data_IF_690453870848
#
_entry.id   IF_690453870848
#
_cell.length_a   1.000
_cell.length_b   1.000
_cell.length_c   1.000
_cell.angle_alpha   90.00
_cell.angle_beta   90.00
_cell.angle_gamma   90.00
#
_symmetry.space_group_name_H-M   'P 1'
#
loop_
_entity.id
_entity.type
_entity.pdbx_description
1 polymer ?
#
# COMPACT_ATOMS: atom_id res chain seq x y z
N UNK A 1 36.69 6.60 -18.25
CA UNK A 1 36.76 5.08 -18.57
C UNK A 1 37.25 4.91 -17.00
N UNK A 2 36.41 3.42 -16.57
CA UNK A 2 36.38 2.79 -15.47
C UNK A 2 37.99 1.43 -15.51
N UNK A 3 38.18 1.39 -14.48
CA UNK A 3 38.84 0.59 -14.31
C UNK A 3 38.28 -0.47 -13.18
N UNK A 4 37.97 -1.67 -13.75
CA UNK A 4 37.70 -3.14 -12.75
C UNK A 4 38.64 -4.21 -12.19
N UNK A 5 38.90 -4.04 -11.06
CA UNK A 5 40.06 -5.31 -10.62
C UNK A 5 38.72 -6.75 -10.42
N UNK A 6 39.86 -7.89 -10.37
CA UNK A 6 38.75 -9.20 -9.96
C UNK A 6 39.25 -9.45 -8.58
N UNK A 7 38.55 -10.06 -7.92
CA UNK A 7 38.74 -10.12 -6.57
C UNK A 7 40.07 -10.60 -6.07
N UNK A 8 40.91 -11.46 -6.78
CA UNK A 8 42.55 -11.59 -6.23
C UNK A 8 43.66 -10.85 -6.38
N UNK A 9 43.15 -9.22 -7.21
CA UNK A 9 44.08 -8.34 -7.16
C UNK A 9 43.95 -7.60 -6.25
N UNK A 10 42.54 -7.36 -5.43
CA UNK A 10 41.88 -6.58 -4.46
C UNK A 10 42.31 -6.98 -3.16
N UNK A 11 41.84 -8.63 -2.77
CA UNK A 11 41.96 -9.22 -1.49
C UNK A 11 43.12 -10.25 -1.69
N UNK A 12 44.18 -9.77 -0.78
CA UNK A 12 45.40 -10.51 -0.38
C UNK A 12 45.11 -11.35 0.39
N UNK A 13 45.89 -12.53 0.70
CA UNK A 13 45.87 -13.71 1.87
C UNK A 13 46.40 -12.82 3.00
N UNK A 14 45.83 -13.00 4.23
CA UNK A 14 46.43 -12.21 5.31
C UNK A 14 47.33 -13.16 6.43
N UNK A 15 47.76 -12.49 6.95
CA UNK A 15 49.12 -13.37 7.82
C UNK A 15 48.43 -14.64 8.85
N UNK A 16 47.29 -14.75 9.12
CA UNK A 16 46.33 -15.84 9.70
C UNK A 16 45.87 -16.48 8.33
N UNK A 17 45.70 -18.28 8.75
CA UNK A 17 44.79 -19.10 7.73
C UNK A 17 43.72 -18.72 7.93
N UNK A 18 42.97 -17.99 6.47
CA UNK A 18 41.68 -17.93 5.96
C UNK A 18 41.54 -16.11 6.30
N UNK A 19 42.61 -15.26 6.92
CA UNK A 19 42.41 -13.72 6.99
C UNK A 19 42.59 -13.65 5.32
N UNK A 20 41.84 -11.91 5.47
CA UNK A 20 42.25 -11.78 4.16
C UNK A 20 42.49 -10.42 4.32
N UNK A 21 42.91 -9.10 3.72
CA UNK A 21 43.51 -8.10 3.82
C UNK A 21 42.61 -7.20 2.24
N UNK A 22 42.83 -6.05 2.53
CA UNK A 22 41.92 -5.31 1.12
C UNK A 22 43.34 -4.11 0.76
N UNK A 23 43.17 -4.24 -0.27
CA UNK A 23 44.25 -3.36 -0.75
C UNK A 23 43.47 -2.08 -1.36
N UNK A 24 43.38 -0.78 -0.61
CA UNK A 24 42.54 -0.13 -0.45
C UNK A 24 43.47 1.29 -1.84
N UNK A 25 44.66 1.11 -1.82
CA UNK A 25 45.44 2.19 -2.87
C UNK A 25 45.49 1.61 -4.16
N UNK A 26 45.59 2.14 -5.26
CA UNK A 26 46.00 1.89 -6.54
C UNK A 26 47.26 1.74 -6.96
N UNK A 27 47.97 1.79 -6.01
CA UNK A 27 49.55 1.61 -6.12
C UNK A 27 49.81 0.07 -6.48
N UNK A 28 50.47 0.01 -7.53
CA UNK A 28 51.35 -1.35 -7.94
C UNK A 28 49.85 -2.23 -8.57
N UNK A 29 49.10 -2.27 -8.91
CA UNK A 29 47.42 -2.26 -10.01
C UNK A 29 48.08 -2.10 -11.69
N UNK A 30 49.36 -2.04 -11.78
CA UNK A 30 49.93 -1.16 -13.40
C UNK A 30 49.40 -2.67 -14.49
N UNK A 31 49.04 -2.44 -15.33
CA UNK A 31 48.19 -3.61 -15.50
C UNK A 31 47.66 -4.68 -15.77
N UNK A 32 47.24 -4.51 -14.26
CA UNK A 32 46.14 -5.34 -13.81
C UNK A 32 44.42 -4.69 -13.88
N UNK A 33 43.70 -5.44 -13.99
CA UNK A 33 42.05 -5.00 -14.08
C UNK A 33 41.73 -5.01 -15.72
N UNK A 34 40.48 -4.64 -15.68
CA UNK A 34 40.01 -4.53 -16.96
C UNK A 34 39.24 -2.58 -17.43
N UNK A 35 39.50 -2.28 -18.16
CA UNK A 35 39.21 -0.96 -18.38
C UNK A 35 37.51 -1.45 -19.17
N UNK A 36 37.36 -0.57 -18.13
CA UNK A 36 35.20 -0.33 -18.92
C UNK A 36 35.10 1.10 -18.87
N UNK A 37 34.47 1.03 -20.37
CA UNK A 37 33.46 1.97 -21.01
C UNK A 37 32.49 2.19 -20.97
N UNK A 38 32.20 3.45 -20.71
CA UNK A 38 30.73 3.98 -20.19
C UNK A 38 30.32 3.76 -22.23
N UNK A 39 29.20 2.68 -22.22
CA UNK A 39 28.26 2.34 -23.21
C UNK A 39 26.70 3.47 -23.38
N UNK A 40 26.82 3.70 -22.69
CA UNK A 40 25.58 4.40 -22.64
C UNK A 40 25.41 5.17 -21.07
N UNK A 41 24.73 6.63 -21.74
CA UNK A 41 23.76 7.69 -20.28
C UNK A 41 21.85 7.57 -20.74
N UNK A 42 21.95 6.56 -19.89
CA UNK A 42 20.21 6.73 -20.21
C UNK A 42 19.49 8.30 -18.83
N UNK A 43 18.90 8.51 -19.22
CA UNK A 43 18.23 10.43 -18.78
C UNK A 43 16.99 9.37 -19.32
N UNK A 44 16.00 10.04 -17.72
CA UNK A 44 14.76 9.95 -17.22
C UNK A 44 13.67 10.52 -18.46
N UNK A 45 12.77 10.20 -18.94
CA UNK A 45 12.05 10.98 -20.33
C UNK A 45 11.75 12.39 -19.34
N UNK A 46 11.22 13.19 -20.13
CA UNK A 46 10.28 14.71 -19.76
C UNK A 46 9.30 13.90 -18.80
N UNK A 47 8.49 14.83 -18.04
CA UNK A 47 7.00 14.46 -17.53
C UNK A 47 6.79 13.27 -16.70
N UNK A 48 8.15 12.33 -16.66
CA UNK A 48 8.25 10.99 -16.03
C UNK A 48 8.70 10.76 -14.84
N UNK A 49 7.74 10.47 -13.46
CA UNK A 49 8.32 10.72 -12.02
C UNK A 49 8.67 9.60 -11.32
N UNK A 50 8.59 8.29 -12.43
CA UNK A 50 9.22 6.91 -11.97
C UNK A 50 9.49 6.37 -13.21
N UNK A 51 10.72 4.86 -13.13
CA UNK A 51 11.42 4.33 -14.21
C UNK A 51 11.61 3.29 -13.27
N UNK A 52 12.42 2.25 -14.27
CA UNK A 52 12.59 0.82 -14.12
C UNK A 52 14.23 0.56 -13.12
N UNK A 53 14.41 1.60 -13.58
CA UNK A 53 16.17 2.04 -13.38
C UNK A 53 16.68 3.34 -12.20
N UNK A 54 16.69 2.71 -11.19
CA UNK A 54 17.29 4.14 -10.43
C UNK A 54 18.54 4.66 -10.82
N UNK A 55 18.91 5.61 -10.29
CA UNK A 55 20.17 6.27 -10.30
C UNK A 55 21.40 5.89 -9.81
N UNK A 56 22.21 4.96 -10.95
CA UNK A 56 23.53 4.31 -10.58
C UNK A 56 24.56 4.29 -11.82
N UNK A 57 25.20 3.40 -11.23
CA UNK A 57 25.50 2.84 -12.80
C UNK A 57 25.32 1.19 -12.92
N UNK A 58 24.88 0.86 -14.43
CA UNK A 58 24.61 -0.39 -14.56
C UNK A 58 25.32 -0.79 -15.82
N UNK A 59 25.53 -2.47 -15.22
CA UNK A 59 26.52 -3.81 -16.03
C UNK A 59 25.42 -3.85 -17.06
N UNK A 60 26.07 -4.11 -18.16
CA UNK A 60 25.63 -4.94 -19.29
C UNK A 60 26.16 -6.80 -18.65
N UNK A 61 24.48 -7.72 -19.29
CA UNK A 61 24.74 -9.01 -18.95
C UNK A 61 26.57 -9.71 -19.27
N UNK A 62 26.93 -8.95 -20.44
CA UNK A 62 28.47 -9.55 -20.63
C UNK A 62 29.09 -9.41 -20.12
N UNK A 63 29.59 -8.25 -19.42
CA UNK A 63 30.64 -8.16 -17.89
C UNK A 63 29.80 -8.60 -16.66
N UNK A 64 28.37 -8.48 -16.42
CA UNK A 64 28.33 -8.72 -15.11
C UNK A 64 28.23 -11.05 -15.13
N UNK A 65 28.16 -11.62 -16.22
CA UNK A 65 28.70 -13.20 -17.16
C UNK A 65 30.40 -12.91 -16.54
N UNK A 66 30.95 -12.29 -16.82
CA UNK A 66 32.43 -12.07 -16.97
C UNK A 66 32.95 -11.83 -15.43
N UNK A 67 32.25 -10.70 -14.45
CA UNK A 67 32.52 -11.09 -13.67
C UNK A 67 32.31 -12.16 -13.07
N UNK A 68 31.46 -12.42 -12.74
CA UNK A 68 30.76 -13.50 -12.01
C UNK A 68 31.93 -15.05 -12.58
N UNK A 69 31.88 -14.87 -13.63
CA UNK A 69 32.96 -16.10 -13.66
C UNK A 69 34.56 -16.10 -13.63
N UNK A 70 35.24 -15.19 -13.48
CA UNK A 70 36.59 -14.41 -12.69
C UNK A 70 36.42 -14.61 -11.33
N UNK A 71 35.52 -14.32 -10.39
CA UNK A 71 35.43 -14.21 -9.31
C UNK A 71 34.35 -15.23 -9.00
N UNK A 72 34.31 -16.31 -9.30
CA UNK A 72 33.39 -17.31 -8.80
C UNK A 72 34.53 -18.42 -7.54
N UNK A 73 35.76 -18.36 -8.64
CA UNK A 73 36.59 -19.35 -8.34
C UNK A 73 37.94 -18.53 -7.35
N UNK A 74 37.18 -17.25 -7.36
CA UNK A 74 39.00 -16.58 -6.23
C UNK A 74 39.07 -17.01 -4.86
N UNK A 75 40.00 -16.72 -5.09
CA UNK A 75 40.68 -17.26 -3.23
C UNK A 75 39.44 -17.00 -2.17
N UNK A 76 39.32 -15.95 -1.95
CA UNK A 76 38.39 -15.21 -0.92
C UNK A 76 37.33 -16.18 -1.23
N UNK A 77 36.58 -16.27 -2.52
CA UNK A 77 35.18 -16.87 -2.66
C UNK A 77 35.61 -18.61 -2.05
N UNK A 78 36.21 -19.22 -2.25
CA UNK A 78 36.81 -20.51 -2.27
C UNK A 78 36.94 -20.48 -0.70
N UNK A 79 37.63 -19.99 -0.51
CA UNK A 79 38.03 -19.89 1.42
C UNK A 79 36.67 -19.55 2.00
N UNK A 80 35.39 -19.35 1.63
CA UNK A 80 34.27 -18.63 2.62
C UNK A 80 33.71 -20.18 1.89
N UNK A 81 33.79 -20.21 0.90
CA UNK A 81 32.61 -21.81 0.53
C UNK A 81 33.01 -22.78 1.39
N UNK A 82 34.69 -23.27 1.40
CA UNK A 82 35.33 -24.30 2.13
C UNK A 82 35.02 -24.18 3.50
N UNK A 83 34.96 -23.59 4.05
CA UNK A 83 34.44 -22.61 5.57
C UNK A 83 33.14 -22.97 6.07
N UNK A 84 32.34 -22.64 4.81
CA UNK A 84 30.76 -23.23 5.29
C UNK A 84 30.29 -21.70 5.53
N UNK A 85 31.35 -20.61 5.75
CA UNK A 85 30.90 -19.49 6.01
C UNK A 85 29.74 -18.57 4.65
N UNK A 86 28.93 -17.53 5.06
CA UNK A 86 28.50 -17.26 3.83
C UNK A 86 28.70 -15.75 3.73
N UNK A 87 29.43 -15.16 4.74
CA UNK A 87 29.56 -13.85 5.09
C UNK A 87 31.19 -13.44 5.93
N UNK A 88 31.74 -12.46 5.89
CA UNK A 88 32.60 -11.90 6.41
C UNK A 88 32.31 -11.22 7.06
N UNK A 89 32.57 -10.73 8.25
CA UNK A 89 32.13 -9.25 9.12
C UNK A 89 33.47 -9.02 9.49
N UNK A 90 33.55 -7.54 9.41
CA UNK A 90 34.34 -6.75 9.99
C UNK A 90 33.89 -5.67 10.70
N UNK A 91 34.86 -4.86 11.37
CA UNK A 91 34.23 -3.83 12.55
C UNK A 91 34.90 -4.31 13.41
N UNK A 92 34.78 -3.01 14.47
CA UNK A 92 35.25 -2.40 15.72
C UNK A 92 35.07 -3.38 17.26
N UNK A 93 36.07 -4.13 18.05
CA UNK A 93 35.32 -4.67 19.61
C UNK A 93 36.38 -3.91 20.54
N UNK A 94 35.86 -3.46 21.62
CA UNK A 94 36.73 -2.43 22.40
C UNK A 94 38.09 -1.72 21.52
N UNK A 95 37.50 -1.17 20.76
CA UNK A 95 38.82 -0.17 20.02
C UNK A 95 39.99 -0.95 18.88
N UNK A 96 39.50 -2.29 18.90
CA UNK A 96 39.76 -3.25 18.12
C UNK A 96 39.62 -3.71 16.72
N UNK A 97 40.35 -3.60 15.79
CA UNK A 97 39.94 -3.91 14.23
C UNK A 97 39.77 -5.07 14.16
N UNK A 98 38.54 -5.54 13.45
CA UNK A 98 38.67 -7.14 13.49
C UNK A 98 37.75 -7.52 12.01
N UNK A 99 38.14 -8.19 11.36
CA UNK A 99 37.61 -8.55 9.74
C UNK A 99 38.30 -8.18 8.47
N UNK A 100 38.09 -7.69 7.60
CA UNK A 100 38.90 -7.33 6.85
C UNK A 100 38.50 -5.49 6.72
N UNK A 101 40.25 -5.38 7.33
CA UNK A 101 40.12 -3.17 7.13
C UNK A 101 41.28 -2.84 6.23
N UNK A 102 41.01 -1.67 6.64
CA UNK A 102 42.15 -0.71 5.51
C UNK A 102 42.02 0.13 6.26
N UNK A 103 43.70 1.07 6.10
CA UNK A 103 43.79 2.40 6.91
C UNK A 103 43.74 3.44 5.76
N UNK A 104 43.53 4.44 5.88
CA UNK A 104 43.18 4.99 4.97
C UNK A 104 43.54 7.16 5.77
N UNK A 105 43.55 8.03 4.83
CA UNK A 105 44.24 9.63 5.36
C UNK A 105 43.53 10.28 5.34
N UNK A 106 42.75 11.19 6.16
CA UNK A 106 41.98 12.49 5.88
C UNK A 106 42.40 13.70 6.23
N UNK A 107 42.16 14.54 5.64
CA UNK A 107 42.29 16.21 6.08
C UNK A 107 41.54 16.67 7.00
N UNK A 108 41.56 16.97 8.55
CA UNK A 108 40.26 17.49 9.01
C UNK A 108 41.25 18.99 10.59
N UNK A 109 40.32 19.59 9.76
CA UNK A 109 41.38 20.86 10.52
C UNK A 109 42.60 21.32 9.87
N UNK A 110 43.16 20.99 8.75
CA UNK A 110 44.62 21.15 8.51
C UNK A 110 45.17 19.68 8.98
N UNK A 111 45.06 19.33 9.66
CA UNK A 111 45.61 17.89 10.25
C UNK A 111 45.51 16.73 9.34
N UNK A 112 46.71 15.86 8.69
CA UNK A 112 46.71 14.78 8.58
C UNK A 112 45.59 13.27 9.53
N UNK A 113 45.02 12.82 9.33
CA UNK A 113 44.39 11.94 10.26
C UNK A 113 44.37 10.87 9.97
N UNK A 114 44.42 9.30 10.39
CA UNK A 114 44.60 8.07 9.63
C UNK A 114 43.48 7.23 10.51
N UNK A 115 42.93 6.74 9.93
CA UNK A 115 41.34 5.89 10.32
C UNK A 115 41.58 4.78 9.79
N UNK A 116 40.47 3.41 10.43
CA UNK A 116 40.60 2.38 9.91
C UNK A 116 38.95 2.16 9.24
N UNK A 117 38.97 1.88 8.23
CA UNK A 117 37.54 1.56 7.15
C UNK A 117 38.23 -0.19 7.46
N UNK A 118 36.19 -0.43 7.66
CA UNK A 118 35.46 -1.94 7.25
C UNK A 118 35.27 -1.58 6.00
N UNK A 119 35.35 -3.37 5.68
CA UNK A 119 34.84 -3.55 4.31
C UNK A 119 33.82 -4.34 4.26
N UNK A 120 32.54 -4.25 3.36
CA UNK A 120 31.59 -4.54 3.27
C UNK A 120 30.37 -3.94 3.52
N UNK A 121 29.11 -4.22 3.28
CA UNK A 121 27.89 -3.67 3.13
C UNK A 121 28.01 -3.07 4.50
N UNK A 122 27.06 -1.92 4.38
CA UNK A 122 26.18 -1.84 6.18
C UNK A 122 24.94 -3.06 6.32
N UNK A 123 24.94 -3.41 7.69
CA UNK A 123 23.95 -3.90 8.08
C UNK A 123 22.46 -3.27 7.74
N UNK A 124 21.70 -4.30 6.90
CA UNK A 124 20.36 -4.19 7.52
C UNK A 124 19.72 -4.66 9.11
N UNK A 125 18.37 -4.57 9.36
CA UNK A 125 18.27 -4.65 10.51
C UNK A 125 17.78 -6.31 10.67
N UNK A 126 17.97 -6.79 9.36
CA UNK A 126 17.32 -8.13 9.51
C UNK A 126 18.52 -8.97 9.01
N UNK A 127 19.59 -8.06 8.57
CA UNK A 127 21.46 -9.02 8.62
C UNK A 127 21.74 -8.91 9.94
N UNK A 128 21.34 -7.90 10.86
CA UNK A 128 21.68 -7.83 12.20
C UNK A 128 21.14 -8.98 12.68
N UNK A 129 19.41 -9.73 12.63
CA UNK A 129 19.67 -10.91 13.42
C UNK A 129 19.91 -11.82 13.08
N UNK A 130 19.78 -12.24 11.88
CA UNK A 130 20.76 -13.36 11.16
C UNK A 130 22.10 -13.41 11.90
N UNK A 131 23.15 -12.24 11.63
CA UNK A 131 24.30 -12.28 12.34
C UNK A 131 24.67 -12.92 13.58
N UNK A 132 23.67 -12.20 14.41
CA UNK A 132 23.40 -12.93 15.95
C UNK A 132 23.27 -14.13 16.16
N UNK A 133 22.26 -14.13 15.04
CA UNK A 133 21.87 -15.46 14.97
C UNK A 133 23.08 -16.42 14.80
N UNK A 134 23.89 -16.27 13.96
CA UNK A 134 25.14 -17.46 13.92
C UNK A 134 26.35 -17.02 14.81
N UNK A 135 26.26 -15.94 15.66
CA UNK A 135 26.93 -15.76 17.03
C UNK A 135 26.40 -16.68 18.15
N UNK A 136 25.35 -16.70 17.92
CA UNK A 136 24.08 -17.48 19.21
C UNK A 136 23.95 -18.61 19.28
N UNK A 137 24.84 -19.71 18.88
CA UNK A 137 24.67 -21.28 19.63
C UNK A 137 24.60 -21.06 21.07
N UNK A 138 23.61 -20.99 21.66
CA UNK A 138 23.09 -21.30 22.74
C UNK A 138 21.56 -20.82 23.39
N UNK A 139 20.72 -21.43 23.26
CA UNK A 139 19.74 -21.57 23.83
C UNK A 139 19.17 -21.42 25.33
N UNK A 140 19.24 -20.03 25.44
CA UNK A 140 19.08 -19.46 27.32
C UNK A 140 17.83 -19.02 27.14
N UNK A 141 16.76 -19.28 27.14
CA UNK A 141 15.47 -18.44 27.64
C UNK A 141 15.85 -17.52 29.08
N UNK A 142 16.17 -16.18 28.78
CA UNK A 142 16.70 -15.01 29.45
C UNK A 142 15.82 -14.02 29.55
N UNK A 143 14.75 -13.81 29.67
CA UNK A 143 14.52 -12.21 30.23
C UNK A 143 15.10 -11.56 30.44
N UNK A 144 15.87 -10.53 30.06
CA UNK A 144 17.18 -9.92 30.46
C UNK A 144 17.31 -8.66 29.45
N UNK A 145 17.33 -7.25 30.45
CA UNK A 145 17.19 -6.35 29.63
C UNK A 145 18.27 -5.87 28.84
N UNK A 146 18.10 -4.93 28.25
CA UNK A 146 18.94 -4.46 27.13
C UNK A 146 20.00 -3.53 27.79
N UNK A 147 20.96 -4.15 28.00
CA UNK A 147 22.00 -4.01 28.67
C UNK A 147 23.31 -4.01 28.27
N UNK A 148 24.44 -3.40 27.36
CA UNK A 148 25.50 -4.33 27.04
C UNK A 148 26.03 -5.60 26.11
N UNK A 149 25.86 -5.28 24.84
CA UNK A 149 26.68 -5.70 24.04
C UNK A 149 28.16 -5.33 23.76
N UNK A 150 28.94 -5.88 24.84
CA UNK A 150 30.04 -5.69 25.53
C UNK A 150 31.14 -5.41 23.88
N UNK A 151 31.37 -4.00 24.10
CA UNK A 151 32.36 -3.67 23.40
C UNK A 151 32.44 -3.56 21.83
N UNK A 152 31.08 -3.96 21.14
CA UNK A 152 30.96 -4.26 19.95
C UNK A 152 30.45 -3.10 19.71
N UNK A 153 30.94 -1.65 18.39
CA UNK A 153 30.53 -0.74 17.86
C UNK A 153 29.69 -1.20 16.64
N UNK A 154 28.51 -0.99 17.28
CA UNK A 154 27.63 -1.51 16.19
C UNK A 154 27.29 -0.37 14.68
N UNK A 155 28.25 0.20 14.59
CA UNK A 155 28.16 1.49 13.63
C UNK A 155 29.21 1.24 12.25
N UNK A 156 30.51 0.36 13.50
CA UNK A 156 31.45 0.27 12.56
C UNK A 156 30.97 -1.38 11.61
N UNK A 157 30.16 -2.02 12.14
CA UNK A 157 30.16 -3.68 11.27
C UNK A 157 29.64 -3.47 10.12
N UNK A 158 30.15 -4.08 9.24
CA UNK A 158 30.09 -4.67 8.06
C UNK A 158 30.01 -5.57 7.58
N UNK A 159 29.48 -6.30 6.18
CA UNK A 159 29.55 -7.53 6.12
C UNK A 159 29.67 -7.82 4.47
N UNK A 160 30.74 -8.93 3.80
CA UNK A 160 31.15 -8.87 3.01
C UNK A 160 30.83 -10.50 2.54
N UNK A 161 29.50 -10.25 1.74
CA UNK A 161 28.72 -11.99 1.59
C UNK A 161 29.81 -12.41 0.16
N UNK A 162 29.09 -13.75 0.10
CA UNK A 162 29.20 -14.46 -0.98
C UNK A 162 29.05 -14.09 -2.41
N UNK A 163 27.34 -13.53 -2.57
CA UNK A 163 27.08 -12.61 -3.05
C UNK A 163 27.72 -11.18 -3.87
N UNK A 164 28.26 -10.29 -2.42
CA UNK A 164 28.84 -9.35 -3.11
C UNK A 164 30.71 -9.50 -3.52
N UNK A 165 30.53 -10.90 -3.14
CA UNK A 165 32.21 -11.37 -3.79
C UNK A 165 31.60 -11.90 -5.35
N UNK A 166 30.56 -12.00 -5.77
CA UNK A 166 30.25 -12.71 -6.82
C UNK A 166 30.43 -14.58 -7.23
N UNK A 167 30.44 -14.96 -6.06
CA UNK A 167 30.12 -16.32 -5.84
C UNK A 167 29.43 -16.86 -5.67
N UNK A 168 27.78 -16.24 -6.25
CA UNK A 168 26.42 -16.39 -5.82
C UNK A 168 26.07 -15.73 -7.39
N UNK A 169 25.45 -17.23 -8.23
CA UNK A 169 25.20 -16.87 -9.72
C UNK A 169 23.49 -16.88 -9.86
N UNK A 170 22.98 -16.90 -8.55
CA UNK A 170 21.24 -16.99 -8.64
C UNK A 170 20.95 -15.83 -8.17
N UNK A 171 20.04 -14.77 -8.59
CA UNK A 171 19.02 -13.49 -9.08
C UNK A 171 18.96 -13.42 -7.19
N UNK A 172 19.06 -12.38 -6.50
CA UNK A 172 18.51 -11.74 -5.27
C UNK A 172 17.12 -11.59 -5.40
N UNK A 173 16.31 -10.38 -6.23
CA UNK A 173 15.13 -10.07 -6.52
C UNK A 173 15.13 -10.53 -8.37
N UNK A 174 13.38 -10.05 -8.15
CA UNK A 174 13.07 -10.28 -9.88
C UNK A 174 12.00 -8.99 -10.23
N UNK A 175 12.67 -8.00 -10.68
CA UNK A 175 11.60 -7.29 -10.85
C UNK A 175 11.04 -7.64 -12.48
N UNK A 176 9.38 -7.78 -12.44
CA UNK A 176 8.77 -7.52 -13.15
C UNK A 176 7.76 -6.36 -13.38
N UNK A 177 7.93 -5.98 -14.87
CA UNK A 177 7.05 -4.67 -15.82
C UNK A 177 5.88 -4.71 -16.51
N UNK A 178 4.74 -5.62 -15.88
CA UNK A 178 3.67 -5.83 -17.24
C UNK A 178 3.71 -4.64 -17.64
N UNK A 179 3.07 -4.81 -19.09
CA UNK A 179 2.89 -4.01 -20.36
C UNK A 179 1.24 -3.34 -19.78
N UNK A 180 0.61 -4.18 -19.46
CA UNK A 180 -0.70 -3.68 -19.36
C UNK A 180 -1.37 -4.25 -17.93
N UNK A 181 -2.33 -3.57 -17.99
CA UNK A 181 -3.22 -4.30 -16.00
C UNK A 181 -3.61 -5.77 -16.31
N UNK A 182 -3.95 -6.39 -17.45
CA UNK A 182 -4.58 -7.60 -17.89
C UNK A 182 -3.15 -8.65 -17.58
N UNK A 183 -2.14 -8.19 -18.25
CA UNK A 183 -0.78 -8.43 -18.11
C UNK A 183 -0.30 -8.75 -16.64
N UNK A 184 -0.19 -7.28 -15.58
CA UNK A 184 -0.44 -7.89 -14.38
C UNK A 184 -1.19 -8.58 -13.91
N UNK A 185 -2.57 -8.47 -14.04
CA UNK A 185 -3.28 -9.62 -13.65
C UNK A 185 -3.11 -11.00 -13.57
N UNK A 186 -2.73 -11.35 -14.81
CA UNK A 186 -2.25 -12.51 -15.11
C UNK A 186 -0.77 -13.11 -14.27
N UNK A 187 0.27 -12.07 -14.32
CA UNK A 187 1.16 -12.41 -13.50
C UNK A 187 0.75 -12.50 -11.60
N UNK A 188 0.61 -12.02 -11.70
CA UNK A 188 -0.41 -11.97 -9.46
C UNK A 188 -0.88 -13.35 -10.04
N UNK A 189 -2.00 -13.52 -10.57
CA UNK A 189 -2.97 -14.70 -10.45
C UNK A 189 -1.30 -15.79 -10.52
N UNK A 190 -0.62 -15.93 -11.55
CA UNK A 190 0.12 -17.19 -11.72
C UNK A 190 1.03 -17.34 -10.20
N UNK A 191 1.31 -16.41 -9.26
CA UNK A 191 2.26 -16.16 -8.38
C UNK A 191 1.55 -16.32 -7.91
N UNK A 192 0.25 -16.24 -7.20
CA UNK A 192 -0.96 -16.88 -6.32
C UNK A 192 -1.09 -18.03 -6.49
N UNK A 193 -1.06 -18.88 -7.71
CA UNK A 193 -1.17 -20.33 -7.95
C UNK A 193 0.38 -21.04 -7.79
N UNK A 194 1.09 -20.47 -7.75
CA UNK A 194 2.36 -21.18 -7.27
C UNK A 194 2.29 -21.35 -5.88
N UNK A 195 2.16 -20.24 -5.32
CA UNK A 195 1.70 -20.35 -3.91
C UNK A 195 0.75 -20.94 -3.03
N UNK A 196 0.01 -21.19 -3.53
CA UNK A 196 -1.26 -22.34 -3.29
C UNK A 196 -0.66 -23.66 -3.27
N UNK A 197 -1.67 -24.07 -2.07
CA UNK A 197 -1.69 -25.54 -1.64
C UNK A 197 -1.57 -27.05 -2.61
N UNK A 198 -2.30 -26.45 -4.28
CA UNK A 198 -2.86 -27.67 -5.55
C UNK A 198 -1.38 -27.69 -6.30
N UNK A 199 -1.22 -28.53 -7.29
CA UNK A 199 0.26 -28.96 -7.70
C UNK A 199 -0.23 -28.02 -9.19
N UNK A 200 0.30 -27.44 -9.46
CA UNK A 200 0.73 -26.85 -10.93
C UNK A 200 1.40 -27.52 -11.73
N UNK A 201 0.64 -27.03 -13.51
CA UNK A 201 1.52 -27.61 -14.50
C UNK A 201 2.25 -26.63 -14.62
N UNK A 202 3.59 -26.74 -15.22
CA UNK A 202 4.59 -25.76 -15.62
C UNK A 202 5.20 -26.57 -16.71
N UNK A 203 4.97 -26.12 -18.26
CA UNK A 203 5.40 -26.47 -19.47
C UNK A 203 5.48 -28.04 -19.72
N UNK A 204 4.32 -28.43 -19.07
CA UNK A 204 3.58 -30.00 -19.35
C UNK A 204 4.01 -30.71 -18.05
N UNK A 205 5.21 -30.58 -16.93
CA UNK A 205 5.31 -31.08 -15.92
C UNK A 205 4.51 -30.66 -14.74
N UNK A 206 4.20 -31.29 -14.16
CA UNK A 206 3.55 -31.27 -12.57
C UNK A 206 4.15 -31.35 -11.54
N UNK A 207 4.49 -29.66 -11.12
CA UNK A 207 4.98 -29.38 -9.87
C UNK A 207 4.45 -29.53 -8.36
N UNK A 208 4.45 -30.61 -7.70
CA UNK A 208 3.91 -31.03 -6.09
C UNK A 208 4.23 -29.86 -5.71
N UNK A 209 3.31 -29.17 -4.17
CA UNK A 209 3.86 -28.13 -3.51
C UNK A 209 4.67 -28.39 -2.60
N UNK A 210 5.36 -30.03 -2.22
CA UNK A 210 6.47 -30.08 -1.92
C UNK A 210 7.70 -29.84 -2.23
N UNK A 211 7.65 -29.50 -3.95
CA UNK A 211 8.78 -29.44 -4.19
C UNK A 211 8.93 -27.44 -4.74
N UNK A 212 8.31 -27.06 -4.42
CA UNK A 212 8.28 -25.50 -4.52
C UNK A 212 8.06 -24.61 -3.13
N UNK A 213 9.22 -23.55 -3.59
CA UNK A 213 9.47 -22.71 -2.58
C UNK A 213 8.29 -21.53 -2.87
N UNK A 214 7.98 -20.94 -1.89
CA UNK A 214 7.04 -19.92 -1.82
C UNK A 214 8.03 -18.72 -2.24
N UNK A 215 6.69 -18.07 -3.40
CA UNK A 215 7.61 -16.83 -3.79
C UNK A 215 7.26 -15.78 -3.24
N UNK A 216 7.71 -14.77 -2.28
CA UNK A 216 6.76 -13.47 -1.95
C UNK A 216 7.36 -12.37 -2.74
N UNK A 217 6.04 -12.02 -3.03
CA UNK A 217 6.13 -10.39 -4.29
C UNK A 217 5.45 -9.44 -3.45
N UNK A 218 5.87 -8.88 -4.09
CA UNK A 218 5.43 -6.83 -3.74
C UNK A 218 4.36 -6.47 -4.81
N UNK A 219 2.96 -6.51 -4.97
CA UNK A 219 2.81 -5.40 -6.17
C UNK A 219 2.68 -3.86 -5.87
N UNK A 220 3.35 -3.15 -6.11
CA UNK A 220 2.97 -1.75 -5.47
C UNK A 220 1.83 -1.07 -6.18
N UNK A 221 1.63 -1.39 -7.31
CA UNK A 221 0.40 -0.44 -7.88
C UNK A 221 -1.13 -1.23 -7.01
N UNK A 222 -1.15 -1.99 -7.04
CA UNK A 222 -2.34 -2.55 -6.21
C UNK A 222 -2.04 -1.81 -4.90
N UNK A 223 -0.95 -2.03 -4.01
CA UNK A 223 -0.89 -1.05 -2.77
C UNK A 223 -1.21 0.44 -3.01
N UNK A 224 -0.67 1.25 -4.07
CA UNK A 224 -1.27 2.42 -4.38
C UNK A 224 -2.66 2.72 -4.56
N UNK A 225 -3.19 1.86 -5.09
CA UNK A 225 -4.37 1.50 -5.43
C UNK A 225 -5.48 1.13 -4.13
N UNK A 226 -4.89 0.68 -3.57
CA UNK A 226 -5.72 0.16 -1.86
C UNK A 226 -6.14 1.47 -0.89
N UNK A 227 -4.44 1.66 -1.35
CA UNK A 227 -4.45 3.33 -0.68
C UNK A 227 -5.39 4.40 -0.47
N UNK A 228 -5.94 4.36 -1.96
CA UNK A 228 -7.05 5.36 -2.39
C UNK A 228 -8.07 4.85 -2.35
N UNK A 229 -8.64 3.72 -2.75
CA UNK A 229 -9.61 3.17 -2.12
C UNK A 229 -10.49 3.39 -0.82
N UNK A 230 -9.27 2.71 0.14
CA UNK A 230 -9.32 3.42 1.42
C UNK A 230 -9.97 4.63 1.92
N UNK A 231 -9.23 5.05 1.67
CA UNK A 231 -9.49 6.70 1.83
C UNK A 231 -10.66 7.27 0.69
N UNK A 232 -11.22 6.51 0.13
CA UNK A 232 -12.45 6.83 -0.46
C UNK A 232 -13.51 5.89 0.28
N UNK A 233 -13.30 4.86 0.98
CA UNK A 233 -14.40 4.56 1.47
C UNK A 233 -14.39 5.46 2.92
N UNK A 234 -13.01 5.63 3.84
CA UNK A 234 -13.29 6.35 4.76
C UNK A 234 -14.35 7.96 4.63
N UNK A 235 -13.90 8.43 3.38
CA UNK A 235 -14.89 9.53 2.96
C UNK A 235 -15.93 9.31 2.77
N UNK A 236 -16.17 8.42 2.22
CA UNK A 236 -17.89 7.94 1.76
C UNK A 236 -18.79 7.27 3.05
N UNK A 237 -17.77 6.51 3.82
CA UNK A 237 -18.81 6.55 5.09
C UNK A 237 -18.76 7.86 6.28
N UNK A 238 -18.19 8.66 6.27
CA UNK A 238 -18.56 9.92 6.63
C UNK A 238 -19.43 10.59 6.21
N UNK A 239 -19.39 10.40 4.86
CA UNK A 239 -20.66 11.27 4.14
C UNK A 239 -21.83 10.56 4.65
N UNK A 240 -21.84 9.45 4.32
CA UNK A 240 -23.11 8.15 4.67
C UNK A 240 -23.23 8.61 6.21
N UNK A 241 -22.60 8.65 6.95
CA UNK A 241 -23.15 9.02 8.40
C UNK A 241 -23.76 10.29 8.69
N UNK A 242 -22.94 11.39 7.65
CA UNK A 242 -23.63 12.71 8.03
C UNK A 242 -25.18 12.74 7.27
N UNK A 243 -25.23 12.43 6.29
CA UNK A 243 -26.43 12.10 5.83
C UNK A 243 -27.12 11.30 6.05
N UNK A 244 -27.27 10.17 6.82
CA UNK A 244 -27.95 9.49 7.71
C UNK A 244 -28.68 10.65 8.65
N UNK A 245 -27.89 10.85 9.61
CA UNK A 245 -28.73 11.81 10.55
C UNK A 245 -29.24 12.90 9.99
N UNK A 246 -28.80 13.58 8.86
CA UNK A 246 -29.48 14.45 8.14
C UNK A 246 -31.36 13.84 7.73
N UNK A 247 -31.08 12.96 7.39
CA UNK A 247 -32.33 12.12 6.82
C UNK A 247 -33.43 12.14 8.15
N UNK A 248 -32.63 11.60 9.10
CA UNK A 248 -33.48 11.20 10.68
C UNK A 248 -34.13 12.72 10.44
N UNK A 249 -33.27 13.95 10.79
CA UNK A 249 -33.49 15.43 11.43
C UNK A 249 -34.97 15.37 10.46
N UNK A 250 -34.41 15.19 9.02
CA UNK A 250 -35.82 15.84 8.11
C UNK A 250 -36.72 14.97 7.83
N UNK A 251 -37.03 13.74 8.27
CA UNK A 251 -37.97 13.01 8.85
C UNK A 251 -38.90 12.90 10.05
N UNK A 252 -38.11 13.54 11.00
CA UNK A 252 -38.93 13.98 12.13
C UNK A 252 -39.23 15.82 12.04
N UNK A 253 -39.12 16.41 11.45
CA UNK A 253 -39.36 17.84 10.79
C UNK A 253 -40.81 17.57 10.02
N UNK A 254 -40.74 16.69 8.83
CA UNK A 254 -41.83 16.53 7.97
C UNK A 254 -42.90 15.69 9.15
N UNK A 255 -42.27 15.09 10.03
CA UNK A 255 -43.91 14.54 10.81
C UNK A 255 -44.02 15.58 11.50
N UNK A 256 -43.77 16.83 12.56
CA UNK A 256 -43.88 17.84 13.28
C UNK A 256 -44.91 18.20 12.09
N UNK A 257 -44.66 18.80 11.48
CA UNK A 257 -44.98 19.75 10.26
C UNK A 257 -46.41 19.19 9.93
N UNK A 258 -46.53 18.16 9.35
CA UNK A 258 -48.05 17.22 9.21
C UNK A 258 -48.63 16.41 10.26
N UNK A 259 -48.10 16.73 11.56
CA UNK A 259 -49.07 17.03 12.69
C UNK A 259 -49.34 18.17 12.94
N UNK A 260 -48.73 19.01 12.85
CA UNK A 260 -48.98 20.95 12.99
C UNK A 260 -50.44 21.03 12.04
N UNK A 261 -49.97 20.65 10.87
CA UNK A 261 -51.52 21.00 9.43
C UNK A 261 -52.23 19.76 10.09
N UNK A 262 -52.33 18.93 10.82
CA UNK A 262 -53.50 18.14 10.98
C UNK A 262 -54.22 18.69 12.25
N UNK A 263 -53.77 19.24 13.27
CA UNK A 263 -54.14 20.40 14.14
C UNK A 263 -54.96 21.18 13.82
N UNK A 264 -54.08 22.36 12.98
CA UNK A 264 -54.78 23.28 12.55
C UNK A 264 -56.22 23.35 12.11
N UNK A 265 -56.61 22.09 10.92
CA UNK A 265 -57.21 21.54 10.40
C UNK A 265 -58.32 20.50 11.00
N UNK A 266 -58.41 20.36 12.30
CA UNK A 266 -59.13 19.84 13.53
C UNK A 266 -60.43 19.61 13.15
N UNK A 267 -60.94 21.10 12.75
CA UNK A 267 -62.65 21.75 12.58
C UNK A 267 -62.91 20.90 11.38
N UNK A 268 -62.10 21.09 10.03
CA UNK A 268 -62.18 20.26 8.76
C UNK A 268 -63.09 18.84 9.16
N UNK A 269 -62.41 18.30 9.92
CA UNK A 269 -61.80 16.55 10.23
C UNK A 269 -63.26 16.46 11.33
N UNK A 270 -63.61 17.21 12.29
CA UNK A 270 -64.90 17.08 12.79
C UNK A 270 -66.57 16.96 11.97
N UNK A 271 -66.05 18.33 11.03
CA UNK A 271 -67.37 18.44 9.91
C UNK A 271 -67.42 16.73 9.01
N UNK A 272 -66.12 16.64 8.46
CA UNK A 272 -65.97 15.10 7.92
C UNK A 272 -67.26 13.86 8.68
N UNK A 273 -66.38 14.03 9.81
CA UNK A 273 -66.64 13.08 10.63
C UNK A 273 -68.43 12.86 11.10
N UNK A 274 -68.78 14.23 11.22
CA UNK A 274 -70.02 14.79 11.49
C UNK A 274 -70.87 14.11 10.33
N UNK A 275 -70.89 14.40 9.30
CA UNK A 275 -71.51 14.08 7.93
C UNK A 275 -71.56 12.87 7.48
N UNK A 276 -70.66 11.63 8.38
CA UNK A 276 -70.14 9.99 8.46
C UNK A 276 -69.52 9.49 7.82
N UNK A 277 -68.19 10.34 7.41
CA UNK A 277 -67.12 9.99 7.05
C UNK A 277 -66.63 8.79 8.21
N UNK A 278 -65.95 7.97 7.55
CA UNK A 278 -65.21 7.10 8.43
C UNK A 278 -63.94 7.44 9.05
N UNK A 279 -63.58 6.73 10.25
CA UNK A 279 -62.00 7.10 10.74
C UNK A 279 -60.67 7.02 9.52
N UNK A 280 -61.65 5.61 8.76
CA UNK A 280 -60.13 5.54 7.54
C UNK A 280 -60.08 6.14 6.45
N UNK A 281 -61.06 7.12 6.21
CA UNK A 281 -61.34 7.78 4.92
C UNK A 281 -60.37 9.09 5.60
N UNK A 282 -60.47 9.72 6.23
CA UNK A 282 -59.73 10.67 7.08
C UNK A 282 -58.00 10.52 7.42
N UNK A 283 -57.83 9.03 7.55
CA UNK A 283 -56.72 8.38 7.61
C UNK A 283 -56.37 8.81 6.13
N UNK A 284 -56.72 8.20 5.01
CA UNK A 284 -56.04 7.92 3.97
C UNK A 284 -55.80 9.33 3.19
N UNK A 285 -56.89 10.23 3.56
CA UNK A 285 -56.86 11.88 2.94
C UNK A 285 -55.26 11.87 3.55
N UNK A 286 -55.04 11.68 4.26
CA UNK A 286 -53.82 12.63 4.92
C UNK A 286 -52.74 11.44 4.61
N UNK A 287 -52.63 9.95 4.24
CA UNK A 287 -51.88 9.20 3.84
C UNK A 287 -51.60 9.76 2.06
N UNK A 288 -52.57 9.97 1.08
CA UNK A 288 -52.06 10.86 -0.19
C UNK A 288 -51.70 11.58 0.14
N UNK A 289 -52.14 12.95 0.96
CA UNK A 289 -51.34 14.05 1.18
C UNK A 289 -49.67 13.68 1.13
N UNK A 290 -48.66 12.82 2.39
CA UNK A 290 -47.87 12.66 2.32
C UNK A 290 -47.20 11.92 1.30
N UNK A 291 -48.09 10.59 0.79
CA UNK A 291 -47.38 10.34 -0.26
C UNK A 291 -47.13 11.16 -2.16
N UNK A 292 -48.21 12.49 -1.90
CA UNK A 292 -48.13 13.09 -3.22
C UNK A 292 -47.07 14.09 -2.73
N UNK A 293 -46.49 14.53 -1.63
CA UNK A 293 -45.09 15.10 -1.18
C UNK A 293 -44.24 14.42 -1.46
N UNK A 294 -44.23 12.83 -0.62
CA UNK A 294 -42.75 12.08 -1.13
C UNK A 294 -42.41 11.94 -2.35
N UNK A 295 -43.48 11.57 -3.20
CA UNK A 295 -43.10 11.61 -4.73
C UNK A 295 -42.78 12.54 -5.16
N UNK A 296 -43.29 13.98 -5.06
CA UNK A 296 -42.82 15.34 -5.79
C UNK A 296 -41.30 15.84 -5.37
N UNK A 297 -41.32 15.38 -3.89
CA UNK A 297 -39.92 15.63 -3.22
C UNK A 297 -38.77 14.99 -3.95
N UNK A 298 -39.17 13.10 -3.81
CA UNK A 298 -37.99 12.57 -4.47
C UNK A 298 -37.73 12.76 -6.35
N UNK A 299 -38.78 12.82 -7.06
CA UNK A 299 -38.70 13.32 -8.02
C UNK A 299 -38.15 14.89 -8.36
N UNK A 300 -38.07 15.88 -7.57
CA UNK A 300 -37.04 17.37 -7.91
C UNK A 300 -36.15 17.19 -6.99
N UNK A 301 -36.11 16.08 -6.40
CA UNK A 301 -34.29 16.09 -5.41
C UNK A 301 -33.59 15.16 -6.53
N UNK A 302 -34.13 14.02 -7.19
CA UNK A 302 -33.50 13.47 -8.80
C UNK A 302 -33.34 14.80 -9.28
N UNK A 303 -34.21 15.33 -10.13
CA UNK A 303 -33.90 16.50 -11.04
C UNK A 303 -32.74 17.02 -10.89
N UNK A 304 -32.62 17.84 -9.75
CA UNK A 304 -31.31 18.52 -8.87
C UNK A 304 -30.18 17.59 -8.77
N UNK A 305 -30.45 16.65 -8.60
CA UNK A 305 -28.97 15.84 -8.31
C UNK A 305 -28.40 15.52 -9.87
N UNK A 306 -29.34 15.17 -10.70
CA UNK A 306 -28.34 15.24 -12.25
C UNK A 306 -28.60 16.95 -12.79
N UNK A 307 -29.06 17.63 -12.49
CA UNK A 307 -28.59 19.22 -13.01
C UNK A 307 -27.33 19.51 -12.22
N UNK A 308 -26.81 18.90 -10.92
CA UNK A 308 -25.31 19.19 -10.56
C UNK A 308 -24.68 18.62 -11.26
N UNK A 309 -25.35 17.17 -11.18
CA UNK A 309 -24.27 16.24 -12.13
C UNK A 309 -23.65 16.26 -13.44
N UNK A 310 -24.87 17.22 -13.96
CA UNK A 310 -23.99 17.90 -15.34
C UNK A 310 -23.43 18.91 -15.08
N UNK A 311 -23.60 19.93 -14.31
CA UNK A 311 -22.64 21.14 -14.33
C UNK A 311 -21.52 20.50 -13.14
N UNK A 312 -21.48 19.71 -12.34
CA UNK A 312 -20.21 18.78 -11.91
C UNK A 312 -19.17 18.39 -13.27
N UNK A 313 -20.09 17.38 -14.07
CA UNK A 313 -18.73 16.94 -15.09
C UNK A 313 -18.47 17.48 -15.81
N UNK A 314 -19.29 19.17 -16.09
CA UNK A 314 -18.87 20.22 -17.36
C UNK A 314 -17.40 20.56 -16.81
N UNK A 315 -17.33 21.20 -15.65
CA UNK A 315 -16.10 21.50 -14.83
C UNK A 315 -15.48 20.45 -14.46
N UNK A 316 -15.45 19.04 -14.51
CA UNK A 316 -14.46 18.16 -13.96
C UNK A 316 -14.26 17.73 -15.47
N UNK A 317 -14.67 17.79 -16.48
CA UNK A 317 -14.06 17.46 -17.56
C UNK A 317 -12.45 17.34 -18.57
N UNK A 318 -12.63 19.10 -18.60
CA UNK A 318 -11.30 19.51 -19.04
C UNK A 318 -10.02 19.05 -17.85
N UNK A 319 -10.23 19.41 -16.99
CA UNK A 319 -9.40 18.93 -15.53
C UNK A 319 -8.98 17.59 -15.86
N UNK A 320 -9.22 16.88 -15.61
CA UNK A 320 -9.44 15.00 -15.52
C UNK A 320 -9.35 13.85 -16.62
N UNK A 321 -9.86 14.23 -17.72
CA UNK A 321 -10.39 13.89 -19.39
C UNK A 321 -11.21 12.83 -18.68
N UNK A 322 -12.00 12.16 -17.83
CA UNK A 322 -12.57 11.65 -17.22
C UNK A 322 -13.90 11.78 -17.88
N UNK A 323 -14.92 11.04 -18.75
CA UNK A 323 -16.30 11.40 -18.91
C UNK A 323 -17.00 10.90 -17.64
N UNK A 324 -17.90 11.50 -17.02
CA UNK A 324 -19.12 10.73 -16.11
C UNK A 324 -18.77 10.34 -14.71
N UNK A 325 -17.66 11.28 -14.29
CA UNK A 325 -17.14 10.83 -13.18
C UNK A 325 -18.81 10.84 -12.11
N UNK A 326 -19.25 12.15 -12.03
CA UNK A 326 -20.49 12.00 -11.51
C UNK A 326 -22.01 11.23 -12.06
N UNK A 327 -21.87 10.51 -11.93
CA UNK A 327 -23.02 9.72 -12.74
C UNK A 327 -23.97 9.13 -11.83
N UNK A 328 -25.57 8.92 -11.80
CA UNK A 328 -26.08 8.59 -10.96
C UNK A 328 -26.84 7.47 -12.03
N UNK A 329 -26.77 6.30 -11.75
CA UNK A 329 -27.74 5.24 -12.60
C UNK A 329 -29.29 5.20 -12.32
N UNK A 330 -29.91 5.50 -12.86
CA UNK A 330 -31.26 4.90 -13.25
C UNK A 330 -31.67 3.77 -12.45
N UNK A 331 -31.38 3.25 -11.65
CA UNK A 331 -31.69 1.93 -11.48
C UNK A 331 -31.65 2.79 -9.36
N UNK A 332 -30.51 3.42 -8.97
CA UNK A 332 -30.12 3.80 -7.86
C UNK A 332 -31.01 5.33 -8.01
N UNK A 333 -31.57 5.94 -8.71
CA UNK A 333 -32.42 7.20 -8.56
C UNK A 333 -33.76 6.91 -8.69
N UNK A 334 -34.14 5.82 -9.33
CA UNK A 334 -35.44 5.02 -8.70
C UNK A 334 -35.73 4.44 -7.05
N UNK A 335 -34.44 3.77 -6.62
CA UNK A 335 -34.27 3.75 -5.49
C UNK A 335 -34.65 4.76 -4.62
N UNK A 336 -34.04 6.02 -5.02
CA UNK A 336 -33.87 7.07 -3.79
C UNK A 336 -35.37 7.93 -3.65
N UNK A 337 -36.16 7.50 -4.81
CA UNK A 337 -37.90 8.05 -5.05
C UNK A 337 -38.67 7.24 -3.95
N UNK A 338 -38.19 5.83 -4.58
CA UNK A 338 -38.84 5.02 -3.27
C UNK A 338 -38.49 5.11 -1.83
N UNK A 339 -37.28 5.80 -1.46
CA UNK A 339 -36.78 5.85 -0.40
C UNK A 339 -37.19 7.24 0.65
N UNK A 340 -37.53 8.34 -0.52
CA UNK A 340 -38.57 9.27 -0.06
C UNK A 340 -39.51 9.21 0.64
N UNK A 341 -40.38 8.77 -0.57
CA UNK A 341 -41.59 8.03 -0.45
C UNK A 341 -42.40 7.26 0.95
N UNK A 342 -41.18 6.24 0.95
CA UNK A 342 -41.56 5.57 1.98
C UNK A 342 -41.14 6.47 3.62
N UNK A 343 -40.04 7.55 3.54
CA UNK A 343 -39.36 7.97 4.85
C UNK A 343 -40.60 9.34 5.17
N UNK A 344 -41.39 9.95 3.67
CA UNK A 344 -42.38 10.88 4.16
C UNK A 344 -43.76 10.57 4.72
N UNK A 345 -43.68 9.07 4.62
CA UNK A 345 -45.09 8.15 4.76
C UNK A 345 -45.02 7.74 6.34
N UNK A 346 -43.69 7.06 6.39
CA UNK A 346 -43.55 6.80 7.80
C UNK A 346 -43.48 8.05 9.01
N UNK A 347 -43.25 9.01 8.53
CA UNK A 347 -43.30 10.19 9.11
C UNK A 347 -44.78 10.97 9.13
N UNK A 348 -45.61 10.63 8.04
CA UNK A 348 -46.98 11.02 8.18
C UNK A 348 -47.63 9.85 8.68
N UNK A 349 -47.86 8.85 8.37
CA UNK A 349 -48.91 7.89 9.82
C UNK A 349 -49.13 7.47 10.98
N UNK A 350 -48.35 8.67 11.95
CA UNK A 350 -48.64 8.99 13.22
C UNK A 350 -49.57 10.05 13.64
N UNK A 351 -49.14 11.42 12.41
CA UNK A 351 -50.22 12.49 12.49
C UNK A 351 -51.65 11.97 11.99
N UNK A 352 -51.48 11.13 10.84
CA UNK A 352 -52.51 10.57 10.29
C UNK A 352 -53.66 9.59 11.37
N UNK A 353 -52.94 8.84 12.15
CA UNK A 353 -53.56 8.09 12.87
C UNK A 353 -54.19 9.21 13.84
N UNK A 354 -53.13 9.58 14.37
CA UNK A 354 -53.80 10.68 15.75
C UNK A 354 -55.00 11.54 15.38
N UNK A 355 -55.05 12.27 14.09
CA UNK A 355 -56.21 12.77 13.26
C UNK A 355 -57.46 11.82 13.37
N UNK A 356 -57.38 10.76 12.80
CA UNK A 356 -58.64 10.03 12.57
C UNK A 356 -59.41 9.72 13.74
N UNK A 357 -58.55 9.90 14.87
CA UNK A 357 -59.07 9.12 16.55
C UNK A 357 -59.70 10.64 16.87
N UNK A 358 -59.59 11.41 16.74
CA UNK A 358 -60.47 12.69 17.59
C UNK A 358 -61.96 12.51 17.45
N UNK A 359 -62.38 12.91 18.46
CA UNK A 359 -63.94 12.94 18.38
C UNK A 359 -64.60 13.76 18.00
N UNK A 360 -65.54 14.00 16.96
CA UNK A 360 -65.66 14.84 16.12
C UNK A 360 -66.76 16.14 17.05
N UNK A 361 -67.23 15.43 18.58
CA UNK A 361 -68.17 15.96 19.13
C UNK A 361 -67.48 17.41 19.97
N UNK A 362 -65.97 17.09 20.67
CA UNK A 362 -65.04 17.87 20.74
C UNK A 362 -64.20 18.81 19.65
N UNK A 363 -64.12 17.84 18.77
CA UNK A 363 -63.21 18.72 17.79
C UNK A 363 -64.17 20.12 16.82
N UNK A 364 -65.85 20.04 17.05
CA UNK A 364 -66.86 21.06 16.44
C UNK A 364 -66.70 22.02 17.97
N UNK A 365 -65.99 21.67 19.43
CA UNK A 365 -66.27 22.53 20.97
C UNK A 365 -65.36 23.75 20.67
N UNK A 366 -63.92 23.24 19.99
CA UNK A 366 -62.78 23.78 20.06
C UNK A 366 -63.31 25.28 19.81
N UNK A 367 -63.10 26.31 20.68
CA UNK A 367 -62.94 27.95 20.06
C UNK A 367 -62.20 28.25 18.87
#
# INVERSE_FOLDING_TARGET
TFTWYPNDDIFGEGVLPGSYTYRHDTTGYEGHGKTLKVVGILTRKENVSYGSLSSGIYYTKALTDTILEENADSKIVTSLRDSGKETITSGSMNGMPFGITYTYEYLWNGETKTATGYVGSSLSMQDMMSAFGSMGGGSGSGSGSAGGTGGLNMSDLRYLSLRNLGGVSVANDVSIYPVSFDSKDLVTEYLDAWNNDGDITVDGATIAKGDRANVTYTDTLSLVINIINTMIDIISYALIAFTSISLVVSTVMIGIITYVSVVERIKEIGVIRSLGGRKKDVSHLFNAETFIIGTLAGLFGILVTYLISAIVNLILYPLIGIPNIAALPIGQALLLVLLSIALTLISGLIPASSAARKDPVVALRTE
#
